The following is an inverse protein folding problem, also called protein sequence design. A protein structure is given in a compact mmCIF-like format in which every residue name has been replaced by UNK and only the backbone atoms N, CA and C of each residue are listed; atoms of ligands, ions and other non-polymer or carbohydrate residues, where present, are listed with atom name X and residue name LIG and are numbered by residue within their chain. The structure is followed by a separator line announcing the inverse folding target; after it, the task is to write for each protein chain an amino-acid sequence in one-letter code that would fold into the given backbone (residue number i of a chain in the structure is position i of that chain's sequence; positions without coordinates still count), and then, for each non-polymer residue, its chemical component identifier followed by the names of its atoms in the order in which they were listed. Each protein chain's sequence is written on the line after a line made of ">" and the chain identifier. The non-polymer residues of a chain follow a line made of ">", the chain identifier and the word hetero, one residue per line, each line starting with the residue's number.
data_IF_076247053043
#
_entry.id   IF_076247053043
#
_cell.length_a   1.000
_cell.length_b   1.000
_cell.length_c   1.000
_cell.angle_alpha   90.00
_cell.angle_beta   90.00
_cell.angle_gamma   90.00
#
_symmetry.space_group_name_H-M   'P 1'
#
loop_
_entity.id
_entity.type
_entity.pdbx_description
1 polymer ?
#
# COMPACT_ATOMS: atom_id res chain seq x y z
N UNK A 1 -15.04 3.27 10.23
CA UNK A 1 -14.79 3.10 9.59
C UNK A 1 -13.51 2.40 9.00
N UNK A 2 -13.65 0.97 8.73
CA UNK A 2 -12.07 0.27 8.91
C UNK A 2 -11.36 0.31 7.30
N UNK A 3 -10.48 0.39 7.12
CA UNK A 3 -9.45 0.30 5.70
C UNK A 3 -8.30 -0.69 5.84
N UNK A 4 -8.44 -1.20 5.17
CA UNK A 4 -7.09 -1.76 4.21
C UNK A 4 -6.27 -1.03 3.53
N UNK A 5 -4.80 -0.45 4.49
CA UNK A 5 -3.49 -0.25 3.01
C UNK A 5 -2.77 -1.04 2.79
N UNK A 6 -2.10 -1.19 1.06
CA UNK A 6 -1.19 -2.18 0.67
C UNK A 6 -0.30 -1.35 0.18
N UNK A 7 0.57 -1.70 0.35
CA UNK A 7 1.54 -1.03 -0.56
C UNK A 7 2.37 -2.41 -1.51
N UNK A 8 1.84 -2.72 -2.05
CA UNK A 8 1.91 -4.09 -3.51
C UNK A 8 3.08 -4.26 -4.07
N UNK A 9 3.77 -5.27 -3.44
CA UNK A 9 4.91 -5.82 -4.11
C UNK A 9 5.12 -7.89 -4.32
N UNK A 10 5.62 -7.84 -5.27
CA UNK A 10 5.43 -9.78 -5.56
C UNK A 10 6.35 -10.50 -4.34
N UNK A 11 7.22 -9.50 -3.90
CA UNK A 11 8.50 -10.41 -2.94
C UNK A 11 8.16 -10.02 -1.58
N UNK A 12 7.55 -9.11 -1.48
CA UNK A 12 7.13 -8.55 0.49
C UNK A 12 6.01 -6.91 -0.15
N UNK A 13 4.75 -7.72 0.10
CA UNK A 13 3.65 -6.78 0.24
C UNK A 13 3.30 -6.03 2.08
N UNK A 14 3.71 -4.88 2.10
CA UNK A 14 2.85 -4.15 3.26
C UNK A 14 1.86 -4.36 3.33
N UNK A 15 1.03 -4.46 4.90
CA UNK A 15 0.00 -3.69 4.95
C UNK A 15 -0.62 -3.38 6.50
N UNK A 16 -1.39 -2.20 6.71
CA UNK A 16 -2.33 -2.51 7.70
C UNK A 16 -3.61 -2.29 7.60
N UNK A 17 -4.19 -1.89 8.83
CA UNK A 17 -5.54 -2.02 9.28
C UNK A 17 -5.74 -0.80 10.26
N UNK A 18 -6.47 0.25 9.61
CA UNK A 18 -6.54 1.50 10.50
C UNK A 18 -8.57 0.88 10.75
N UNK A 19 -8.94 1.66 11.89
CA UNK A 19 -10.36 1.92 12.59
C UNK A 19 -10.69 3.18 12.58
N UNK A 20 -11.17 3.91 11.70
CA UNK A 20 -11.09 5.43 11.90
C UNK A 20 -10.13 6.12 12.00
N UNK A 21 -9.11 6.89 12.60
CA UNK A 21 -7.48 7.52 12.84
C UNK A 21 -6.55 6.34 13.94
N UNK A 22 -7.35 5.43 14.33
CA UNK A 22 -6.27 4.22 14.81
C UNK A 22 -5.88 3.19 13.69
N UNK A 23 -4.58 3.40 14.10
CA UNK A 23 -3.84 2.18 13.29
C UNK A 23 -3.84 1.23 14.21
N UNK A 24 -4.64 -0.34 14.23
CA UNK A 24 -4.99 -1.01 14.47
C UNK A 24 -4.18 -2.43 14.40
N UNK A 25 -3.53 -2.70 12.92
CA UNK A 25 -2.81 -3.56 12.67
C UNK A 25 -1.59 -3.42 11.81
N UNK A 26 -0.64 -4.61 11.35
CA UNK A 26 0.31 -4.33 10.25
C UNK A 26 0.82 -5.59 10.86
N UNK A 27 1.21 -5.83 9.62
CA UNK A 27 2.76 -6.44 9.55
C UNK A 27 2.92 -6.89 7.57
N UNK A 28 3.64 -7.73 7.48
CA UNK A 28 4.24 -8.07 6.07
C UNK A 28 3.73 -9.24 5.44
N UNK A 29 2.77 -9.14 4.27
CA UNK A 29 3.17 -10.46 3.28
C UNK A 29 4.83 -11.04 3.00
N UNK A 30 4.91 -12.08 2.46
CA UNK A 30 6.50 -12.41 1.96
C UNK A 30 6.34 -13.56 1.32
N UNK A 31 7.10 -13.41 0.04
CA UNK A 31 6.65 -14.62 -0.72
C UNK A 31 8.20 -14.78 -1.86
N UNK A 32 8.31 -15.76 -1.45
CA UNK A 32 10.27 -16.46 -2.30
C UNK A 32 10.28 -17.12 -3.04
N UNK A 33 9.29 -17.83 -3.74
CA UNK A 33 9.36 -18.26 -5.50
C UNK A 33 9.91 -17.98 -6.49
N UNK A 34 10.60 -18.51 -7.35
CA UNK A 34 11.07 -18.02 -8.52
C UNK A 34 10.41 -17.57 -9.36
N UNK A 35 9.22 -18.55 -9.80
CA UNK A 35 7.71 -18.11 -10.15
C UNK A 35 7.02 -17.07 -9.63
N UNK A 36 6.99 -16.12 -10.58
CA UNK A 36 6.12 -15.03 -10.43
C UNK A 36 4.19 -15.18 -9.96
N UNK A 37 4.33 -16.59 -10.67
CA UNK A 37 2.60 -16.23 -10.35
C UNK A 37 2.08 -17.45 -9.14
N UNK A 38 2.76 -17.99 -8.44
CA UNK A 38 3.43 -18.05 -7.31
C UNK A 38 2.85 -17.16 -6.56
N UNK A 39 4.50 -15.91 -6.46
CA UNK A 39 4.05 -15.10 -5.79
C UNK A 39 2.81 -14.48 -5.25
N UNK A 40 2.76 -14.09 -6.74
CA UNK A 40 1.32 -13.32 -7.05
C UNK A 40 0.17 -14.30 -6.27
N UNK A 41 -0.29 -15.53 -6.63
CA UNK A 41 -0.88 -16.51 -6.11
C UNK A 41 -1.11 -16.12 -4.51
N UNK A 42 0.00 -16.48 -4.12
CA UNK A 42 0.47 -16.77 -2.56
C UNK A 42 -0.41 -15.51 -1.87
N UNK A 43 0.69 -14.09 -2.01
CA UNK A 43 0.21 -13.29 -1.82
C UNK A 43 -1.51 -12.34 -1.98
N UNK A 44 -1.87 -12.69 -3.19
CA UNK A 44 -3.74 -12.66 -3.22
C UNK A 44 -4.22 -13.41 -2.43
N UNK A 45 -3.52 -14.60 -1.93
CA UNK A 45 -4.32 -15.66 -0.96
C UNK A 45 -3.93 -15.21 0.88
N UNK A 46 -3.18 -14.46 0.98
CA UNK A 46 -2.83 -13.78 2.17
C UNK A 46 -4.03 -12.30 2.57
N UNK A 47 -3.91 -11.73 1.62
CA UNK A 47 -4.71 -10.54 1.12
C UNK A 47 -6.51 -11.05 1.39
N UNK A 48 -6.87 -12.11 0.66
CA UNK A 48 -8.14 -12.31 1.33
C UNK A 48 -8.51 -13.52 2.59
N UNK A 49 -7.15 -13.98 3.23
CA UNK A 49 -7.31 -14.61 4.16
C UNK A 49 -7.26 -12.61 5.50
N UNK A 50 -6.50 -12.02 5.23
CA UNK A 50 -6.90 -10.70 5.66
C UNK A 50 -8.36 -10.11 6.17
N UNK A 51 -8.97 -10.08 4.48
CA UNK A 51 -10.45 -9.69 4.66
C UNK A 51 -11.54 -10.69 5.50
N UNK A 52 -11.01 -12.29 4.90
CA UNK A 52 -12.40 -12.99 5.74
C UNK A 52 -11.86 -12.63 7.31
N UNK A 53 -10.92 -12.69 7.90
CA UNK A 53 -10.69 -12.35 9.14
C UNK A 53 -11.25 -10.87 9.83
N UNK A 54 -11.16 -9.99 9.15
CA UNK A 54 -11.39 -8.51 9.07
C UNK A 54 -12.50 -8.32 8.31
N UNK A 55 -14.12 -8.88 8.64
CA UNK A 55 -14.99 -8.54 7.15
C UNK A 55 -15.99 -6.98 7.70
N UNK A 56 -15.64 -6.25 8.62
CA UNK A 56 -15.63 -4.70 9.01
C UNK A 56 -14.73 -3.89 8.51
N UNK A 57 -14.19 -4.62 7.37
CA UNK A 57 -13.15 -3.19 6.19
C UNK A 57 -14.11 -3.23 5.05
N UNK A 58 -14.74 -1.75 4.99
CA UNK A 58 -15.32 -1.76 3.57
C UNK A 58 -14.48 -0.76 2.65
N UNK A 59 -13.35 -0.42 2.71
CA UNK A 59 -12.29 0.05 1.82
C UNK A 59 -10.85 -0.24 2.15
N UNK A 60 -10.41 -0.40 0.58
CA UNK A 60 -8.80 -0.78 0.57
C UNK A 60 -8.18 0.02 -0.39
N UNK A 61 -7.06 0.62 0.47
CA UNK A 61 -6.07 1.80 -0.11
C UNK A 61 -5.22 1.10 -0.74
N UNK A 62 -4.94 1.25 -1.91
CA UNK A 62 -3.27 0.53 -3.06
C UNK A 62 -2.97 1.90 -3.48
N UNK A 63 -1.21 1.19 -3.56
CA UNK A 63 -0.28 2.39 -4.13
C UNK A 63 -0.66 1.95 -5.37
N UNK A 64 -0.85 3.63 -6.44
CA UNK A 64 -0.92 3.24 -7.80
C UNK A 64 0.18 2.83 -8.58
N UNK A 65 0.57 1.84 -9.33
CA UNK A 65 1.44 1.15 -9.77
C UNK A 65 1.67 2.28 -11.31
N UNK A 66 2.46 3.08 -11.17
CA UNK A 66 2.90 4.08 -12.20
C UNK A 66 4.42 3.31 -13.06
N UNK A 67 4.08 3.41 -14.72
CA UNK A 67 5.53 3.33 -15.11
C UNK A 67 6.88 4.52 -14.43
N UNK A 68 7.99 3.56 -14.25
CA UNK A 68 9.09 4.22 -13.90
C UNK A 68 9.64 5.14 -15.07
N UNK A 69 9.62 6.58 -15.56
CA UNK A 69 10.39 7.12 -16.59
C UNK A 69 11.38 7.31 -16.39
N UNK A 70 12.60 6.13 -16.34
CA UNK A 70 14.01 5.58 -16.33
C UNK A 70 14.39 6.43 -17.78
N UNK A 71 15.58 7.25 -17.42
CA UNK A 71 15.93 7.90 -18.99
C UNK A 71 16.86 6.60 -19.59
N UNK A 72 17.11 5.28 -18.93
CA UNK A 72 17.73 4.48 -19.56
C UNK A 72 16.80 3.18 -19.90
N UNK A 73 15.28 3.49 -19.57
CA UNK A 73 14.62 2.60 -20.44
C UNK A 73 13.50 1.05 -20.10
N UNK A 74 14.65 -0.11 -20.22
CA UNK A 74 14.56 -1.29 -20.30
C UNK A 74 13.72 -2.08 -19.00
N UNK A 75 14.89 -1.63 -17.96
CA UNK A 75 14.98 -2.36 -16.72
C UNK A 75 13.42 -2.60 -16.13
N UNK A 76 12.94 -1.80 -16.46
CA UNK A 76 11.61 -1.07 -15.50
C UNK A 76 10.33 -1.78 -16.29
N UNK A 77 10.22 -1.80 -17.23
CA UNK A 77 8.88 -2.71 -17.95
C UNK A 77 8.57 -4.01 -17.53
N UNK A 78 9.58 -4.67 -17.20
CA UNK A 78 9.21 -6.42 -16.31
C UNK A 78 8.53 -6.31 -15.31
N UNK A 79 9.39 -4.92 -14.49
CA UNK A 79 9.15 -5.15 -12.91
C UNK A 79 7.49 -4.85 -12.89
N UNK A 80 6.92 -3.14 -13.97
CA UNK A 80 5.91 -2.62 -14.02
C UNK A 80 4.92 -3.70 -14.51
N UNK A 81 5.16 -4.54 -15.31
CA UNK A 81 3.93 -5.63 -15.64
C UNK A 81 3.73 -6.49 -14.58
N UNK A 82 4.72 -7.15 -13.90
CA UNK A 82 4.52 -7.80 -12.89
C UNK A 82 3.71 -7.12 -11.70
N UNK A 83 3.62 -6.35 -11.49
CA UNK A 83 3.10 -5.07 -10.25
C UNK A 83 1.51 -5.12 -10.97
N UNK A 84 1.35 -5.34 -12.16
CA UNK A 84 0.23 -5.14 -12.74
C UNK A 84 -0.78 -5.98 -12.73
N UNK A 85 -0.22 -7.38 -12.93
CA UNK A 85 -0.53 -8.54 -12.97
C UNK A 85 -0.86 -8.77 -11.60
N UNK A 86 -0.07 -8.43 -10.50
CA UNK A 86 -0.70 -8.38 -8.81
C UNK A 86 -1.62 -7.82 -8.45
N UNK A 87 -1.86 -5.93 -8.98
CA UNK A 87 -2.82 -5.41 -8.48
C UNK A 87 -4.14 -6.17 -9.67
N UNK A 88 -4.10 -6.30 -10.30
CA UNK A 88 -5.49 -7.14 -11.40
C UNK A 88 -5.74 -8.25 -10.45
N UNK A 89 -4.75 -8.87 -9.91
CA UNK A 89 -5.44 -9.84 -9.25
C UNK A 89 -6.19 -10.10 -8.48
N UNK A 90 -5.22 -8.88 -7.32
CA UNK A 90 -6.13 -8.62 -6.33
C UNK A 90 -7.57 -7.67 -6.66
N UNK A 91 -7.70 -7.21 -7.72
CA UNK A 91 -8.74 -6.60 -7.82
C UNK A 91 -9.72 -7.30 -8.46
N UNK A 92 -9.53 -8.40 -8.84
CA UNK A 92 -10.35 -9.53 -9.15
C UNK A 92 -11.25 -10.34 -8.17
N UNK A 93 -10.07 -10.74 -7.12
CA UNK A 93 -10.22 -11.81 -6.14
C UNK A 93 -11.45 -10.80 -5.19
N UNK A 94 -10.72 -9.04 -5.11
CA UNK A 94 -11.94 -8.67 -4.02
C UNK A 94 -13.30 -8.49 -4.74
N UNK A 95 -12.95 -8.11 -6.19
CA UNK A 95 -14.54 -8.15 -6.69
C UNK A 95 -15.73 -9.32 -6.67
N UNK A 96 -14.91 -10.34 -6.86
CA UNK A 96 -15.50 -12.12 -7.01
C UNK A 96 -15.95 -12.55 -5.90
N UNK A 97 -14.85 -11.86 -4.19
CA UNK A 97 -15.36 -12.42 -3.05
C UNK A 97 -16.18 -10.94 -1.78
N UNK A 98 -15.47 -9.79 -2.48
CA UNK A 98 -15.89 -9.20 -1.48
C UNK A 98 -16.63 -7.66 -2.30
N UNK A 99 -17.49 -8.06 -2.91
CA UNK A 99 -18.45 -7.50 -3.86
C UNK A 99 -18.78 -5.66 -2.89
N UNK A 100 -18.98 -5.68 -1.55
CA UNK A 100 -19.27 -4.53 -1.00
C UNK A 100 -17.79 -3.62 -0.54
N UNK A 101 -16.67 -4.39 -0.97
CA UNK A 101 -15.54 -3.11 -0.60
C UNK A 101 -15.22 -2.62 -1.44
N UNK A 102 -14.76 -1.07 -1.47
CA UNK A 102 -14.16 -0.07 -2.25
C UNK A 102 -13.16 -0.36 -2.30
N UNK A 103 -12.18 0.00 -3.59
CA UNK A 103 -10.74 0.10 -3.83
C UNK A 103 -10.53 1.50 -4.09
N UNK A 104 -9.37 2.17 -4.06
CA UNK A 104 -9.17 2.91 -4.07
C UNK A 104 -7.55 3.06 -4.18
N UNK A 105 -7.58 3.98 -4.98
CA UNK A 105 -5.48 4.38 -5.19
C UNK A 105 -5.45 5.61 -5.06
N UNK A 106 -3.88 5.99 -4.46
CA UNK A 106 -3.45 6.70 -4.19
C UNK A 106 -1.87 6.96 -4.90
N UNK A 107 -1.29 7.90 -5.27
CA UNK A 107 -0.29 7.92 -5.73
C UNK A 107 0.97 8.62 -4.94
N UNK A 108 1.94 7.78 -5.17
CA UNK A 108 3.39 7.49 -3.57
C UNK A 108 3.97 9.40 -3.70
N UNK A 109 3.68 10.30 -4.78
CA UNK A 109 3.71 11.19 -4.51
C UNK A 109 2.75 12.38 -3.60
N UNK A 110 1.83 11.99 -3.84
CA UNK A 110 0.55 12.20 -2.54
C UNK A 110 0.05 12.24 -1.43
N UNK A 111 0.09 10.69 -0.73
CA UNK A 111 0.44 10.09 0.18
C UNK A 111 1.75 10.85 0.97
N UNK A 112 2.83 10.53 0.22
CA UNK A 112 4.10 10.98 0.75
C UNK A 112 4.30 12.41 1.20
N UNK A 113 2.97 13.81 0.45
CA UNK A 113 3.11 14.90 0.87
C UNK A 113 2.04 14.78 1.84
N UNK A 114 1.30 14.15 2.28
CA UNK A 114 0.33 14.02 3.35
C UNK A 114 0.61 13.56 4.43
N UNK A 115 2.00 12.90 4.44
CA UNK A 115 2.63 12.75 5.25
C UNK A 115 3.94 13.91 6.09
N UNK A 116 3.61 14.75 5.00
CA UNK A 116 5.27 15.92 5.35
C UNK A 116 6.21 15.24 4.73
N UNK A 117 6.01 14.01 3.95
CA UNK A 117 7.43 14.26 3.36
C UNK A 117 7.67 14.15 1.93
N UNK A 118 9.18 14.96 1.94
CA UNK A 118 9.43 15.49 0.75
C UNK A 118 9.80 15.18 -0.07
N UNK A 119 9.23 14.79 -1.27
CA UNK A 119 9.54 14.19 -2.68
C UNK A 119 9.91 14.83 -3.41
N UNK A 120 10.24 14.56 -5.28
CA UNK A 120 11.12 15.03 -6.07
C UNK A 120 12.08 15.28 -6.42
N UNK A 121 12.98 16.10 -7.35
CA UNK A 121 14.10 15.63 -7.98
C UNK A 121 15.44 16.16 -7.25
N UNK A 122 16.22 15.24 -7.50
CA UNK A 122 17.65 15.36 -6.08
C UNK A 122 17.24 13.89 -5.22
N UNK A 123 16.04 14.07 -4.79
CA UNK A 123 15.93 13.00 -3.12
C UNK A 123 16.08 11.54 -4.17
N UNK A 124 17.10 10.86 -3.06
CA UNK A 124 17.40 9.35 -2.94
C UNK A 124 16.13 8.53 -2.98
N UNK A 125 16.09 7.23 -3.23
CA UNK A 125 15.01 6.63 -3.39
C UNK A 125 15.22 6.08 -1.63
N UNK A 126 16.71 5.73 -1.04
CA UNK A 126 16.93 5.36 -0.04
C UNK A 126 16.74 6.32 1.27
N UNK A 127 16.91 7.60 1.13
CA UNK A 127 16.61 8.47 1.67
C UNK A 127 14.86 9.01 1.95
N UNK A 128 14.16 8.38 1.09
CA UNK A 128 12.35 8.54 1.12
C UNK A 128 11.96 7.26 1.74
N UNK A 129 12.82 6.18 1.44
CA UNK A 129 12.34 5.30 2.54
C UNK A 129 12.69 4.94 3.96
N UNK A 130 14.22 5.73 4.41
CA UNK A 130 13.80 6.26 5.57
C UNK A 130 13.11 7.63 5.98
N UNK A 131 12.58 8.16 5.01
CA UNK A 131 11.53 9.32 5.53
C UNK A 131 10.62 8.83 5.85
N UNK A 132 9.80 7.55 4.96
CA UNK A 132 8.80 6.53 5.37
C UNK A 132 9.02 6.57 6.98
N UNK A 133 10.07 5.41 7.38
CA UNK A 133 10.15 5.08 8.45
C UNK A 133 10.06 6.22 9.59
N UNK A 134 10.82 7.15 9.38
CA UNK A 134 10.86 8.01 10.58
C UNK A 134 9.39 8.84 10.78
N UNK A 135 8.54 8.70 9.88
CA UNK A 135 7.08 9.39 9.93
C UNK A 135 6.06 8.53 10.82
N UNK A 136 6.52 6.91 10.38
CA UNK A 136 5.32 6.00 11.34
C UNK A 136 5.96 6.03 12.67
N UNK A 137 7.41 5.99 12.93
CA UNK A 137 8.39 6.30 14.00
C UNK A 137 7.62 7.25 15.22
N UNK A 138 7.78 8.46 14.61
CA UNK A 138 7.25 9.64 15.00
C UNK A 138 5.80 9.91 15.23
N UNK A 139 4.95 9.34 14.78
CA UNK A 139 3.43 9.33 14.27
C UNK A 139 2.67 8.73 15.13
N UNK A 140 3.19 7.69 15.02
CA UNK A 140 2.50 6.00 16.19
C UNK A 140 3.47 5.10 16.96
N UNK A 141 4.77 5.96 17.12
CA UNK A 141 5.74 5.36 17.88
C UNK A 141 5.96 3.94 17.66
N UNK A 142 5.99 2.96 16.45
CA UNK A 142 6.19 1.64 16.05
C UNK A 142 7.57 1.96 15.51
N UNK A 143 8.00 0.58 15.35
CA UNK A 143 9.79 0.58 14.54
C UNK A 143 8.94 -0.59 13.47
N UNK A 144 9.30 -0.36 12.03
CA UNK A 144 8.90 -1.01 10.95
C UNK A 144 10.14 -1.02 10.15
N UNK A 145 9.81 -1.68 8.95
CA UNK A 145 10.85 -1.53 7.88
C UNK A 145 10.17 -0.93 6.79
N UNK A 146 10.70 -0.75 5.70
CA UNK A 146 10.24 0.26 4.68
C UNK A 146 8.83 -0.22 3.93
N UNK A 147 8.54 -1.53 3.86
CA UNK A 147 7.63 -2.05 3.22
C UNK A 147 6.47 -1.74 3.50
N UNK A 148 5.92 -1.62 5.76
CA UNK A 148 5.14 -1.64 6.19
C UNK A 148 4.94 -0.29 6.57
N UNK A 149 6.03 0.83 6.36
CA UNK A 149 6.25 2.18 6.88
C UNK A 149 5.18 2.73 5.56
N UNK A 150 5.61 2.43 3.84
CA UNK A 150 4.81 2.65 3.13
C UNK A 150 3.33 2.19 3.01
N UNK A 151 3.20 1.31 3.57
CA UNK A 151 1.30 0.76 3.86
C UNK A 151 0.71 1.36 4.95
N UNK A 152 1.51 1.96 5.97
CA UNK A 152 0.82 3.11 7.17
C UNK A 152 1.05 4.32 6.76
N UNK A 153 1.96 4.99 5.36
CA UNK A 153 1.68 6.27 4.99
C UNK A 153 0.66 6.22 3.99
N UNK A 154 0.47 5.63 3.30
CA UNK A 154 -1.07 5.02 2.45
C UNK A 154 -2.30 5.07 3.38
N UNK A 155 -2.46 4.64 4.26
CA UNK A 155 -3.67 4.71 5.43
C UNK A 155 -3.81 6.13 5.78
N UNK A 156 -2.41 6.18 6.63
CA UNK A 156 -2.12 7.79 7.14
C UNK A 156 -3.26 8.74 6.39
N UNK A 157 -2.56 8.99 5.07
CA UNK A 157 -3.12 10.24 4.00
C UNK A 157 -3.82 10.13 3.53
N UNK A 158 -5.08 8.55 3.32
CA UNK A 158 -6.60 8.72 3.22
C UNK A 158 -7.32 8.84 3.96
N UNK A 159 -7.15 8.55 5.36
CA UNK A 159 -7.81 8.83 6.47
C UNK A 159 -8.02 10.25 6.41
N UNK A 160 -6.59 11.16 6.62
CA UNK A 160 -6.51 12.05 6.91
C UNK A 160 -7.33 13.35 5.52
N UNK A 161 -7.27 12.55 4.31
CA UNK A 161 -7.74 12.99 3.46
C UNK A 161 -9.33 13.47 3.55
N UNK A 162 -9.94 12.35 4.19
CA UNK A 162 -11.36 12.11 4.26
C UNK A 162 -11.76 12.88 5.08
N UNK A 163 -11.09 13.23 6.78
CA UNK A 163 -11.71 13.44 7.84
C UNK A 163 -11.32 15.13 7.02
N UNK A 164 -10.86 15.94 6.44
CA UNK A 164 -10.83 17.08 5.97
C UNK A 164 -11.50 17.35 5.00
N UNK A 165 -12.23 16.29 3.95
CA UNK A 165 -13.51 16.25 3.15
C UNK A 165 -15.02 16.80 4.14
N UNK A 166 -14.64 15.64 5.12
CA UNK A 166 -16.08 16.05 6.25
C UNK A 166 -15.99 17.20 6.99
N UNK A 167 -14.73 17.46 7.21
CA UNK A 167 -14.80 18.95 8.06
C UNK A 167 -15.41 20.20 7.53
N UNK A 168 -15.38 20.71 6.20
CA UNK A 168 -16.06 21.43 5.41
C UNK A 168 -17.74 21.29 4.79
N UNK A 169 -18.20 20.40 5.45
CA UNK A 169 -19.99 20.00 5.66
C UNK A 169 -20.78 20.66 6.61
#
# INVERSE_FOLDING_TARGET
>A
MKILALDLSTQSTGWCIYDGTKLQNFNLITASSTDVIKRIKKITNEIQHILNTNSDICEIIIEEVRPQNNQYGVGNLHTHRVLMWLQASVNFMIHDNFPNIQIKYVYPNEWRAACGIKTGAGVKRKSLKQADINFVKQQYGVDVNDDIADAIGIGHAYINKINNEMNWE
#
